data_IF_711924470304
#
_entry.id   IF_711924470304
#
_cell.length_a   1.000
_cell.length_b   1.000
_cell.length_c   1.000
_cell.angle_alpha   90.00
_cell.angle_beta   90.00
_cell.angle_gamma   90.00
#
_symmetry.space_group_name_H-M   'P 1'
#
loop_
_entity.id
_entity.type
_entity.pdbx_description
1 polymer ?
#
# COMPACT_ATOMS: atom_id res chain seq x y z
N UNK A 1 21.10 37.73 -0.88
CA UNK A 1 20.66 36.51 -0.68
C UNK A 1 19.58 35.89 -1.25
N UNK A 2 19.96 34.08 -1.50
CA UNK A 2 19.02 33.49 -1.97
C UNK A 2 18.33 32.76 -1.59
N UNK A 3 16.61 32.58 -1.94
CA UNK A 3 15.87 32.13 -0.53
C UNK A 3 16.75 30.31 -0.61
N UNK A 4 17.23 29.63 0.13
CA UNK A 4 16.92 28.26 0.24
C UNK A 4 15.89 27.84 -0.46
N UNK A 5 15.66 27.36 -1.49
CA UNK A 5 14.29 26.74 -1.48
C UNK A 5 14.26 25.31 -1.04
N UNK A 6 13.36 25.19 0.31
CA UNK A 6 13.11 24.48 0.50
C UNK A 6 12.55 23.66 -0.45
N UNK A 7 12.76 22.66 -1.29
CA UNK A 7 11.96 22.18 -2.18
C UNK A 7 10.65 21.48 -1.33
N UNK A 8 9.23 21.83 -1.56
CA UNK A 8 8.24 21.94 -0.35
C UNK A 8 7.71 21.10 -1.03
N UNK A 9 7.85 19.25 -0.70
CA UNK A 9 7.31 18.40 -1.19
C UNK A 9 5.62 18.44 -1.11
N UNK A 10 5.19 18.42 -2.16
CA UNK A 10 3.67 18.80 -2.52
C UNK A 10 2.41 17.92 -1.69
N UNK A 11 1.81 17.96 -1.03
CA UNK A 11 1.10 17.58 0.23
C UNK A 11 0.57 16.04 -0.69
N UNK A 12 -0.02 16.01 -1.39
CA UNK A 12 -0.66 15.28 -2.44
C UNK A 12 0.80 13.71 -2.54
N UNK A 13 1.90 14.27 -2.27
CA UNK A 13 2.63 13.27 -2.64
C UNK A 13 2.68 12.35 -1.44
N UNK A 14 2.75 13.40 -0.06
CA UNK A 14 3.03 13.15 1.44
C UNK A 14 2.38 12.36 1.62
N UNK A 15 0.96 12.76 1.69
CA UNK A 15 -0.69 12.12 1.89
C UNK A 15 -0.50 10.37 0.76
N UNK A 16 -0.08 10.00 -0.28
CA UNK A 16 0.27 9.06 -0.93
C UNK A 16 1.11 8.20 -0.53
N UNK A 17 2.36 8.98 0.56
CA UNK A 17 3.56 8.32 1.12
C UNK A 17 3.07 7.52 2.20
N UNK A 18 2.21 8.44 2.80
CA UNK A 18 1.11 8.26 3.87
C UNK A 18 0.51 6.86 3.79
N UNK A 19 -0.55 6.82 2.99
CA UNK A 19 -0.73 5.79 2.46
C UNK A 19 -0.02 4.48 2.36
N UNK A 20 0.73 4.46 1.77
CA UNK A 20 1.72 3.33 0.91
C UNK A 20 2.52 2.66 2.71
N UNK A 21 2.61 3.74 3.54
CA UNK A 21 2.90 3.42 4.94
C UNK A 21 2.07 3.02 5.47
N UNK A 22 0.98 3.26 5.78
CA UNK A 22 -0.29 2.49 6.53
C UNK A 22 -0.61 0.90 5.39
N UNK A 23 -0.62 1.07 4.32
CA UNK A 23 -0.47 -0.21 3.57
C UNK A 23 0.64 -1.34 4.07
N UNK A 24 1.80 -0.85 4.14
CA UNK A 24 3.06 -1.36 4.65
C UNK A 24 2.58 -1.70 6.42
N UNK A 25 2.11 -1.48 6.67
CA UNK A 25 2.23 -1.60 8.00
C UNK A 25 0.91 -2.32 8.99
N UNK A 26 -0.38 -1.87 8.02
CA UNK A 26 -1.13 -3.43 7.87
C UNK A 26 -1.16 -4.71 7.29
N UNK A 27 -0.60 -4.58 6.61
CA UNK A 27 0.19 -5.24 5.71
C UNK A 27 0.86 -6.36 7.15
N UNK A 28 1.72 -5.93 7.65
CA UNK A 28 2.76 -6.62 8.86
C UNK A 28 1.78 -7.09 9.81
N UNK A 29 0.99 -6.47 10.25
CA UNK A 29 0.17 -6.92 11.19
C UNK A 29 -0.55 -7.97 10.62
N UNK A 30 -1.15 -8.06 9.55
CA UNK A 30 -2.23 -9.32 8.92
C UNK A 30 -1.05 -10.17 9.05
N UNK A 31 0.00 -10.02 8.25
CA UNK A 31 0.73 -11.25 8.39
C UNK A 31 1.64 -11.98 9.87
N UNK A 32 1.29 -11.24 10.98
CA UNK A 32 1.70 -11.11 12.53
C UNK A 32 0.66 -12.08 12.58
N UNK A 33 -0.57 -11.57 12.37
CA UNK A 33 -1.53 -12.46 12.34
C UNK A 33 -2.01 -14.05 12.20
N UNK A 34 -1.66 -14.10 10.79
CA UNK A 34 -1.57 -15.61 9.90
C UNK A 34 -0.41 -16.51 10.68
N UNK A 35 0.27 -15.78 11.56
CA UNK A 35 1.07 -16.77 12.19
C UNK A 35 0.51 -16.94 13.05
N UNK A 36 0.10 -16.13 14.13
CA UNK A 36 -0.22 -16.33 15.50
C UNK A 36 -1.39 -17.14 15.82
N UNK A 37 -2.33 -17.19 14.04
CA UNK A 37 -3.51 -17.10 14.51
C UNK A 37 -3.27 -19.00 14.82
N UNK A 38 -2.24 -19.57 14.32
CA UNK A 38 -2.01 -21.40 13.90
C UNK A 38 -1.56 -21.62 14.99
N UNK A 39 -1.00 -20.62 16.02
CA UNK A 39 -0.80 -20.84 17.78
C UNK A 39 -1.96 -20.83 18.70
N UNK A 40 -2.58 -19.72 18.24
CA UNK A 40 -3.99 -19.15 19.11
C UNK A 40 -4.89 -20.85 19.08
N UNK A 41 -5.10 -21.30 18.20
CA UNK A 41 -6.07 -22.32 17.94
C UNK A 41 -5.63 -23.74 19.06
N UNK A 42 -4.45 -23.31 19.85
CA UNK A 42 -3.93 -24.59 20.67
C UNK A 42 -4.19 -23.78 22.16
N UNK A 43 -4.61 -22.82 21.94
CA UNK A 43 -4.89 -22.35 23.60
C UNK A 43 -6.58 -22.04 23.98
N UNK A 44 -6.27 -21.72 25.46
CA UNK A 44 -7.99 -21.50 26.05
C UNK A 44 -8.30 -20.16 25.04
N UNK A 45 -8.06 -20.10 24.18
CA UNK A 45 -9.33 -18.43 23.57
C UNK A 45 -10.81 -19.39 23.32
N UNK A 46 -11.83 -18.38 24.08
CA UNK A 46 -13.17 -18.39 24.01
C UNK A 46 -13.49 -18.43 22.65
N UNK A 47 -14.53 -18.93 22.18
CA UNK A 47 -15.04 -18.76 20.64
C UNK A 47 -15.85 -17.51 20.50
N UNK A 48 -15.80 -16.45 21.89
CA UNK A 48 -16.59 -15.04 21.27
C UNK A 48 -15.43 -14.31 21.05
N UNK A 49 -14.04 -14.37 21.51
CA UNK A 49 -12.79 -13.75 21.37
C UNK A 49 -12.17 -14.41 19.73
N UNK A 50 -12.41 -15.43 19.89
CA UNK A 50 -12.00 -16.07 18.43
C UNK A 50 -12.69 -15.53 17.07
N UNK A 51 -13.88 -15.24 17.55
CA UNK A 51 -14.79 -14.47 16.55
C UNK A 51 -14.67 -13.26 16.15
N UNK A 52 -14.17 -11.86 17.42
CA UNK A 52 -13.78 -10.76 17.52
C UNK A 52 -12.47 -10.52 16.71
N UNK A 53 -11.03 -11.83 17.09
CA UNK A 53 -9.88 -11.19 16.36
C UNK A 53 -10.74 -11.40 14.45
N UNK A 54 -11.01 -12.97 14.72
CA UNK A 54 -10.82 -12.88 13.25
C UNK A 54 -11.97 -11.88 12.14
N UNK A 55 -12.88 -11.49 13.05
CA UNK A 55 -13.82 -10.08 12.69
C UNK A 55 -13.08 -9.26 12.36
N UNK A 56 -11.72 -8.39 13.27
CA UNK A 56 -10.80 -7.79 12.70
C UNK A 56 -9.85 -7.93 11.88
N UNK A 57 -9.37 -8.74 11.51
CA UNK A 57 -8.63 -9.56 10.65
C UNK A 57 -9.30 -9.09 8.88
N UNK A 58 -10.82 -9.99 8.79
CA UNK A 58 -11.04 -9.52 7.59
C UNK A 58 -11.35 -8.18 7.70
N UNK A 59 -11.79 -7.42 8.20
CA UNK A 59 -11.35 -5.42 7.92
C UNK A 59 -10.26 -5.35 8.05
N UNK A 60 -9.17 -5.39 8.53
CA UNK A 60 -7.57 -5.50 7.91
C UNK A 60 -7.64 -5.64 6.45
N UNK A 61 -7.63 -6.78 5.91
CA UNK A 61 -8.08 -7.09 4.33
C UNK A 61 -8.60 -6.31 3.59
N UNK A 62 -9.91 -6.17 4.09
CA UNK A 62 -10.98 -5.35 3.57
C UNK A 62 -10.00 -3.85 3.56
N UNK A 63 -9.09 -3.35 4.01
CA UNK A 63 -8.60 -1.97 4.37
C UNK A 63 -7.04 -1.96 3.41
N UNK A 64 -6.56 -3.40 3.49
CA UNK A 64 -5.49 -3.17 2.42
C UNK A 64 -5.92 -3.17 0.77
N UNK A 65 -6.89 -3.95 0.68
CA UNK A 65 -7.56 -3.73 -0.57
C UNK A 65 -8.02 -2.26 -1.00
N UNK A 66 -8.52 -1.40 -0.01
CA UNK A 66 -8.95 0.02 -0.16
C UNK A 66 -8.00 0.74 -0.43
N UNK A 67 -6.72 0.25 0.13
CA UNK A 67 -5.54 1.56 -0.06
C UNK A 67 -5.40 0.98 -1.15
N UNK A 68 -5.21 -0.63 -2.06
CA UNK A 68 -4.25 -0.15 -3.07
C UNK A 68 -5.18 0.64 -4.38
N UNK A 69 -6.32 0.61 -4.05
CA UNK A 69 -7.32 1.23 -4.85
C UNK A 69 -6.81 2.59 -4.47
N UNK A 70 -6.92 3.15 -3.59
CA UNK A 70 -6.86 4.87 -3.55
C UNK A 70 -5.06 5.43 -3.83
N UNK A 71 -3.92 4.55 -3.56
CA UNK A 71 -3.12 4.42 -3.86
C UNK A 71 -2.59 4.81 -5.26
N UNK A 72 -3.42 3.64 -6.27
CA UNK A 72 -3.36 3.91 -7.23
C UNK A 72 -4.20 5.26 -8.16
N UNK A 73 -5.59 5.08 -7.55
CA UNK A 73 -6.39 6.48 -8.47
C UNK A 73 -6.02 7.92 -7.85
N UNK A 74 -5.04 8.06 -6.56
CA UNK A 74 -4.69 9.07 -6.19
C UNK A 74 -3.15 9.30 -6.63
N UNK A 75 -2.50 8.53 -6.88
CA UNK A 75 -1.43 8.26 -7.93
C UNK A 75 -1.48 9.00 -9.61
N UNK A 76 -2.71 8.21 -9.96
CA UNK A 76 -3.10 8.53 -11.24
C UNK A 76 -3.47 10.37 -11.48
N UNK A 77 -3.79 11.08 -10.17
CA UNK A 77 -4.24 12.47 -10.32
C UNK A 77 -3.13 12.61 -10.29
N UNK A 78 -1.88 12.96 -9.66
CA UNK A 78 -0.99 13.13 -9.79
C UNK A 78 0.07 13.70 -11.30
N UNK A 79 0.62 14.95 -11.40
CA UNK A 79 1.25 15.80 -12.41
C UNK A 79 1.97 14.40 -12.15
N UNK A 80 2.82 14.74 -14.10
CA UNK A 80 3.99 13.73 -13.87
C UNK A 80 5.34 13.82 -13.22
N UNK A 81 5.51 14.74 -12.80
CA UNK A 81 6.61 15.22 -11.81
C UNK A 81 6.58 14.49 -10.75
N UNK A 82 5.56 14.61 -9.92
CA UNK A 82 5.32 14.50 -8.66
C UNK A 82 5.04 12.61 -9.26
N UNK A 83 4.64 12.09 -9.66
CA UNK A 83 4.85 10.76 -9.82
C UNK A 83 5.86 10.26 -10.34
N UNK A 84 6.53 10.66 -10.85
CA UNK A 84 7.81 10.54 -11.10
C UNK A 84 9.00 10.31 -9.44
N UNK A 85 8.82 11.27 -9.18
CA UNK A 85 8.99 11.38 -8.02
C UNK A 85 8.94 10.49 -6.46
N UNK A 86 7.53 10.79 -6.79
CA UNK A 86 6.71 9.10 -5.67
C UNK A 86 7.52 7.59 -6.21
N UNK A 87 7.49 7.36 -7.29
CA UNK A 87 8.20 6.20 -7.65
C UNK A 87 9.15 5.97 -7.42
N UNK A 88 9.97 6.71 -8.05
CA UNK A 88 11.86 6.81 -7.46
C UNK A 88 12.05 6.26 -6.03
N UNK A 89 11.70 7.13 -5.30
CA UNK A 89 11.30 7.37 -3.95
C UNK A 89 10.79 6.07 -3.19
N UNK A 90 9.77 5.05 -3.82
CA UNK A 90 9.37 4.29 -3.16
C UNK A 90 9.37 2.83 -3.82
N UNK A 91 10.17 2.84 -5.11
CA UNK A 91 10.55 1.56 -6.10
C UNK A 91 10.11 0.63 -5.46
N UNK A 92 11.34 0.41 -4.59
CA UNK A 92 11.17 -1.36 -4.02
C UNK A 92 10.25 -1.50 -2.74
N UNK A 93 9.18 -0.70 -2.31
CA UNK A 93 8.42 -0.64 -1.28
C UNK A 93 7.16 -0.78 -2.34
N UNK A 94 6.76 0.08 -3.41
CA UNK A 94 6.06 -0.47 -4.00
C UNK A 94 5.71 -1.98 -4.77
N UNK A 95 6.83 -2.49 -5.15
CA UNK A 95 7.09 -3.77 -5.58
C UNK A 95 6.88 -5.01 -4.45
N UNK A 96 7.41 -4.45 -3.49
CA UNK A 96 7.21 -5.88 -2.57
C UNK A 96 6.41 -5.79 -2.19
N UNK A 97 5.40 -4.75 -2.30
CA UNK A 97 3.66 -4.70 -1.76
C UNK A 97 2.79 -4.62 -3.05
N UNK A 98 3.61 -5.52 -4.00
CA UNK A 98 2.38 -5.82 -5.22
C UNK A 98 1.83 -5.17 -6.00
N UNK A 99 2.74 -3.62 -6.14
CA UNK A 99 2.60 -2.89 -6.94
C UNK A 99 3.06 -3.14 -8.22
N UNK A 100 3.23 -2.59 -9.60
CA UNK A 100 3.85 -2.57 -10.59
C UNK A 100 4.21 -1.25 -11.26
N UNK A 101 5.38 -0.52 -10.63
CA UNK A 101 5.95 0.68 -11.18
C UNK A 101 6.27 0.40 -13.02
N UNK A 102 5.70 1.28 -14.13
CA UNK A 102 6.54 1.67 -15.05
C UNK A 102 7.70 1.83 -15.44
N UNK A 103 8.37 1.07 -16.26
CA UNK A 103 9.74 1.76 -16.98
C UNK A 103 10.11 3.06 -16.75
N UNK A 104 8.65 3.75 -17.28
CA UNK A 104 8.94 5.66 -17.42
C UNK A 104 8.53 6.11 -16.13
N UNK A 105 8.32 5.53 -15.01
CA UNK A 105 7.81 6.13 -13.78
C UNK A 105 6.56 6.84 -13.70
N UNK A 106 5.36 6.42 -14.49
CA UNK A 106 4.33 7.45 -14.74
C UNK A 106 2.91 6.49 -14.49
N UNK A 107 3.56 5.17 -13.93
CA UNK A 107 2.25 4.01 -13.90
C UNK A 107 2.28 3.56 -12.68
N UNK A 108 1.57 3.33 -11.79
CA UNK A 108 1.56 2.37 -11.22
C UNK A 108 0.37 1.29 -11.55
N UNK A 109 0.37 -0.29 -11.60
CA UNK A 109 -0.92 -1.17 -11.54
C UNK A 109 -0.99 -1.95 -10.11
N UNK A 110 -2.13 -2.33 -9.59
CA UNK A 110 -2.74 -2.84 -8.42
C UNK A 110 -2.13 -4.42 -8.57
N UNK A 111 -1.73 -4.90 -7.66
CA UNK A 111 -1.52 -6.43 -7.28
C UNK A 111 -2.59 -6.99 -7.88
N UNK A 112 -2.30 -8.50 -8.81
CA UNK A 112 -3.15 -8.80 -9.54
C UNK A 112 -3.90 -8.53 -10.82
N UNK A 113 -3.59 -7.25 -11.27
CA UNK A 113 -4.02 -6.63 -12.45
C UNK A 113 -2.95 -6.84 -13.40
N UNK A 114 -3.87 -8.42 -14.30
CA UNK A 114 -3.26 -8.68 -15.36
C UNK A 114 -3.31 -7.11 -16.52
N UNK A 115 -2.04 -6.52 -16.92
CA UNK A 115 -1.32 -5.66 -17.67
C UNK A 115 -2.31 -6.34 -19.20
N UNK A 116 -2.98 -6.37 -19.94
CA UNK A 116 -3.57 -6.39 -21.40
C UNK A 116 -2.46 -5.63 -22.46
N UNK A 117 -1.20 -6.31 -22.43
CA UNK A 117 -0.43 -6.24 -22.94
C UNK A 117 -1.04 -6.06 -24.32
N UNK A 118 -1.79 -4.77 -25.44
CA UNK A 118 -1.65 -4.62 -26.47
C UNK A 118 -0.52 -4.69 -27.21
N UNK A 119 0.24 -5.71 -27.54
CA UNK A 119 1.57 -5.53 -28.62
C UNK A 119 0.92 -5.57 -29.97
N UNK A 120 0.72 -4.11 -30.45
CA UNK A 120 0.89 -3.91 -31.84
C UNK A 120 1.84 -3.72 -32.78
#
# INVERSE_FOLDING_TARGET
MAPSRLTQVPQAVLDLNGDLEELVYIKAIIGIYDRTMLEIVNSTTTPAQLNLDHGSWLQAKSKVASLHRSIVADFNRLPRHMKRTFVRANRLTLSEHGFQPSADNLEITRPGSRRVIIVL
#
